data_IF_171255467242
#
_entry.id   IF_171255467242
#
_cell.length_a   1.000
_cell.length_b   1.000
_cell.length_c   1.000
_cell.angle_alpha   90.00
_cell.angle_beta   90.00
_cell.angle_gamma   90.00
#
_symmetry.space_group_name_H-M   'P 1'
#
loop_
_entity.id
_entity.type
_entity.pdbx_description
1 polymer ?
#
# COMPACT_ATOMS: atom_id res chain seq x y z
N UNK A 1 -55.86 48.37 -24.84
CA UNK A 1 -56.28 46.86 -24.67
C UNK A 1 -55.15 46.70 -25.35
N UNK A 2 -54.51 45.87 -24.68
CA UNK A 2 -54.39 44.80 -23.54
C UNK A 2 -53.02 44.76 -23.20
N UNK A 3 -52.94 44.75 -21.77
CA UNK A 3 -52.10 44.28 -20.35
C UNK A 3 -50.12 44.06 -20.85
N UNK A 4 -49.73 44.75 -19.98
CA UNK A 4 -48.34 44.39 -19.33
C UNK A 4 -48.61 43.13 -18.64
N UNK A 5 -47.53 41.83 -18.80
CA UNK A 5 -47.21 40.79 -17.93
C UNK A 5 -46.02 40.84 -17.51
N UNK A 6 -45.62 41.76 -16.07
CA UNK A 6 -44.73 41.19 -15.13
C UNK A 6 -44.64 39.66 -14.57
N UNK A 7 -43.95 39.13 -14.49
CA UNK A 7 -43.67 37.79 -13.61
C UNK A 7 -41.76 37.88 -12.61
N UNK A 8 -42.61 38.67 -12.03
CA UNK A 8 -41.99 38.59 -10.56
C UNK A 8 -42.66 37.50 -9.90
N UNK A 9 -41.72 36.83 -9.27
CA UNK A 9 -42.32 35.87 -8.37
C UNK A 9 -41.59 34.49 -8.44
N UNK A 10 -41.04 34.33 -7.48
CA UNK A 10 -40.06 33.91 -6.72
C UNK A 10 -38.93 33.47 -5.79
N UNK A 11 -37.92 33.07 -4.92
CA UNK A 11 -37.30 32.50 -4.86
C UNK A 11 -38.02 30.73 -4.72
N UNK A 12 -36.89 30.04 -4.94
CA UNK A 12 -37.03 28.73 -4.66
C UNK A 12 -35.31 28.30 -4.35
N UNK A 13 -35.51 28.12 -2.79
CA UNK A 13 -34.44 27.71 -1.81
C UNK A 13 -33.49 27.08 -2.40
N UNK A 14 -31.83 27.33 -1.76
CA UNK A 14 -31.03 26.47 -1.39
C UNK A 14 -31.43 25.19 -1.78
N UNK A 15 -31.13 24.44 -3.07
CA UNK A 15 -30.07 22.95 -2.82
C UNK A 15 -28.66 23.38 -2.22
N UNK A 16 -27.91 23.74 -1.19
CA UNK A 16 -26.63 23.20 -1.04
C UNK A 16 -26.28 22.29 -1.25
N UNK A 17 -25.94 22.02 -2.38
CA UNK A 17 -24.99 20.80 -2.53
C UNK A 17 -23.91 21.56 -2.74
N UNK A 18 -23.59 21.27 -1.39
CA UNK A 18 -21.81 21.31 -1.01
C UNK A 18 -21.80 19.62 -1.05
N UNK A 19 -21.61 19.72 -2.77
CA UNK A 19 -20.85 19.24 -3.08
C UNK A 19 -19.31 19.49 -2.41
N UNK A 20 -19.23 18.94 -1.39
CA UNK A 20 -17.28 19.11 -0.64
C UNK A 20 -16.74 18.71 -1.49
N UNK A 21 -16.19 19.26 -1.80
CA UNK A 21 -14.85 18.98 -2.45
C UNK A 21 -14.19 18.41 -1.40
N UNK A 22 -13.79 17.32 -2.06
CA UNK A 22 -12.37 16.34 -0.80
C UNK A 22 -11.63 16.69 -1.34
N UNK A 23 -10.84 17.77 -0.60
CA UNK A 23 -9.88 18.14 -0.72
C UNK A 23 -8.88 17.00 0.05
N UNK A 24 -7.57 16.77 -0.11
CA UNK A 24 -6.89 16.42 0.36
C UNK A 24 -5.93 17.05 1.59
N UNK A 25 -7.10 17.80 2.44
CA UNK A 25 -6.68 17.98 3.57
C UNK A 25 -6.29 17.35 4.63
N UNK A 26 -4.58 18.01 4.54
CA UNK A 26 -3.75 17.03 6.11
C UNK A 26 -2.85 16.07 5.44
N UNK A 27 -2.53 16.12 3.96
CA UNK A 27 -1.99 15.46 2.62
C UNK A 27 -0.67 16.74 2.74
N UNK A 28 0.62 16.44 4.35
CA UNK A 28 1.81 16.88 4.03
C UNK A 28 2.98 16.49 3.36
N UNK A 29 3.04 15.14 2.69
CA UNK A 29 3.82 14.66 1.89
C UNK A 29 3.35 13.90 0.78
N UNK A 30 4.24 13.99 -0.45
CA UNK A 30 3.66 12.71 -1.30
C UNK A 30 5.31 12.52 -1.80
N UNK A 31 5.02 10.99 -1.99
CA UNK A 31 6.45 10.17 -2.06
C UNK A 31 6.65 9.02 -3.32
N UNK A 32 7.19 8.78 -4.26
CA UNK A 32 6.83 7.62 -4.84
C UNK A 32 8.45 7.09 -5.05
N UNK A 33 8.18 5.47 -5.60
CA UNK A 33 9.33 4.47 -4.88
C UNK A 33 9.16 3.42 -5.90
N UNK A 34 9.93 3.04 -6.33
CA UNK A 34 10.33 1.72 -7.45
C UNK A 34 11.45 1.41 -6.78
N UNK A 35 11.39 -0.09 -7.36
CA UNK A 35 11.95 -1.41 -6.75
C UNK A 35 12.06 -2.44 -8.07
N UNK A 36 13.25 -2.62 -8.41
CA UNK A 36 13.06 -4.42 -9.57
C UNK A 36 14.23 -4.94 -9.01
N UNK A 37 13.90 -6.69 -9.04
CA UNK A 37 15.34 -7.28 -9.08
C UNK A 37 16.70 -6.99 -9.61
N UNK A 38 17.52 -6.33 -9.33
CA UNK A 38 18.93 -6.41 -9.83
C UNK A 38 19.82 -7.24 -9.26
N UNK A 39 19.52 -8.18 -8.34
CA UNK A 39 20.71 -9.00 -7.38
C UNK A 39 20.31 -10.10 -8.38
N UNK A 40 19.18 -10.57 -8.90
CA UNK A 40 18.47 -12.25 -9.11
C UNK A 40 18.47 -11.91 -10.74
N UNK A 41 17.94 -12.98 -11.75
CA UNK A 41 17.55 -12.69 -12.77
C UNK A 41 15.62 -12.80 -13.05
N UNK A 42 15.35 -12.64 -11.51
CA UNK A 42 14.34 -12.39 -12.12
C UNK A 42 13.54 -10.87 -12.54
N UNK A 43 12.46 -10.94 -12.95
CA UNK A 43 11.94 -9.68 -13.04
C UNK A 43 10.78 -8.97 -12.17
N UNK A 44 10.69 -9.29 -10.86
CA UNK A 44 10.00 -8.79 -9.69
C UNK A 44 9.99 -7.15 -9.94
N UNK A 45 9.07 -6.62 -9.78
CA UNK A 45 9.49 -5.19 -9.73
C UNK A 45 8.11 -4.76 -9.19
N UNK A 46 7.96 -3.38 -8.02
CA UNK A 46 7.31 -2.75 -7.78
C UNK A 46 7.41 -1.57 -7.80
N UNK A 47 6.33 -0.43 -8.18
CA UNK A 47 6.37 0.87 -8.13
C UNK A 47 5.02 1.27 -7.55
N UNK A 48 5.59 2.13 -6.47
CA UNK A 48 4.27 3.00 -5.62
C UNK A 48 4.42 4.44 -4.97
N UNK A 49 3.41 5.03 -5.02
CA UNK A 49 3.39 6.54 -4.18
C UNK A 49 2.73 6.26 -2.92
N UNK A 50 2.89 6.99 -1.83
CA UNK A 50 2.75 6.94 -0.35
C UNK A 50 2.20 8.68 -0.31
N UNK A 51 1.12 8.33 0.40
CA UNK A 51 0.61 9.62 0.56
C UNK A 51 0.21 10.04 2.22
N UNK A 52 1.09 10.49 2.88
CA UNK A 52 1.29 10.79 4.12
C UNK A 52 0.87 12.14 4.92
N UNK A 53 -0.38 11.73 5.52
CA UNK A 53 -1.12 12.99 6.82
C UNK A 53 -0.47 13.29 7.68
N UNK A 54 0.25 14.47 7.90
CA UNK A 54 0.80 14.60 9.17
C UNK A 54 -0.28 15.19 10.09
N UNK A 55 -0.97 15.72 10.08
CA UNK A 55 -2.78 15.96 10.36
C UNK A 55 -3.21 14.90 11.43
N UNK A 56 -3.39 13.50 10.88
CA UNK A 56 -3.79 12.26 11.35
C UNK A 56 -3.06 11.42 12.01
N UNK A 57 -2.10 11.58 11.90
CA UNK A 57 -0.93 10.62 11.63
C UNK A 57 -1.05 9.61 10.77
N UNK A 58 -1.41 9.60 9.65
CA UNK A 58 -1.90 8.15 8.50
C UNK A 58 -1.32 8.24 7.03
N UNK A 59 -1.10 7.47 6.73
CA UNK A 59 -0.92 7.06 5.38
C UNK A 59 -1.37 6.31 4.80
N UNK A 60 -1.38 6.17 3.19
CA UNK A 60 -1.85 5.36 2.30
C UNK A 60 -0.67 5.18 1.50
N UNK A 61 -0.34 3.79 0.76
CA UNK A 61 0.43 3.17 0.04
C UNK A 61 -0.50 2.74 -1.21
N UNK A 62 -0.25 3.30 -2.00
CA UNK A 62 -0.65 2.58 -3.62
C UNK A 62 0.22 2.10 -4.09
N UNK A 63 0.65 0.46 -4.34
CA UNK A 63 1.48 -0.31 -5.49
C UNK A 63 1.29 -0.97 -6.39
N UNK A 64 1.40 -0.56 -7.54
CA UNK A 64 1.48 -1.63 -8.98
C UNK A 64 3.12 -2.11 -8.47
N UNK A 65 2.75 -3.87 -8.78
CA UNK A 65 3.60 -4.50 -8.63
C UNK A 65 3.78 -5.82 -10.07
N UNK A 66 4.34 -6.49 -10.08
CA UNK A 66 4.58 -7.72 -11.15
C UNK A 66 5.79 -8.43 -10.27
N UNK A 67 5.00 -10.26 -9.95
CA UNK A 67 5.87 -11.16 -9.22
C UNK A 67 6.14 -11.63 -10.36
N UNK A 68 7.50 -12.36 -10.49
CA UNK A 68 8.25 -13.39 -11.74
C UNK A 68 7.20 -14.51 -11.19
N UNK A 69 7.02 -14.87 -12.41
CA UNK A 69 6.42 -16.94 -11.77
C UNK A 69 7.61 -17.33 -11.01
N UNK A 70 8.61 -17.19 -11.44
CA UNK A 70 10.05 -18.40 -10.51
C UNK A 70 10.49 -17.33 -9.25
N UNK A 71 9.83 -16.32 -8.87
CA UNK A 71 10.07 -15.52 -7.58
C UNK A 71 9.21 -15.88 -6.51
N UNK A 72 9.91 -16.64 -5.75
CA UNK A 72 9.01 -17.12 -4.45
C UNK A 72 8.91 -16.44 -3.36
N UNK A 73 9.81 -15.28 -3.41
CA UNK A 73 10.12 -14.40 -2.31
C UNK A 73 9.15 -13.49 -2.07
N UNK A 74 7.98 -12.76 -3.31
CA UNK A 74 7.09 -12.58 -2.90
C UNK A 74 7.65 -11.20 -3.09
N UNK A 75 6.48 -9.97 -2.64
CA UNK A 75 6.53 -8.60 -2.03
C UNK A 75 6.47 -8.47 -1.05
N UNK A 76 7.13 -8.01 0.20
CA UNK A 76 7.00 -7.33 0.98
C UNK A 76 7.07 -5.72 1.72
N UNK A 77 6.33 -5.46 2.92
CA UNK A 77 6.31 -4.22 3.21
C UNK A 77 6.29 -4.14 4.36
N UNK A 78 7.22 -3.27 5.30
CA UNK A 78 8.05 -3.47 6.22
C UNK A 78 7.38 -1.90 7.06
N UNK A 79 6.68 -2.03 8.45
CA UNK A 79 6.85 -0.75 8.83
C UNK A 79 7.10 -0.97 10.19
N UNK A 80 7.59 -0.08 10.75
CA UNK A 80 8.26 0.46 12.06
C UNK A 80 7.12 0.72 13.13
N UNK A 81 7.52 0.00 14.53
CA UNK A 81 6.80 -0.08 15.62
C UNK A 81 5.84 1.08 15.92
N UNK A 82 5.00 1.77 16.46
CA UNK A 82 3.47 2.58 16.23
C UNK A 82 3.04 2.87 15.19
N UNK A 83 3.37 2.17 13.74
CA UNK A 83 2.88 2.38 12.84
C UNK A 83 1.96 0.72 12.35
N UNK A 84 0.63 0.97 12.38
CA UNK A 84 -0.26 -0.26 11.79
C UNK A 84 -0.66 -0.13 10.84
N UNK A 85 -0.86 -1.55 9.84
CA UNK A 85 -2.13 -1.44 8.70
C UNK A 85 -3.38 -1.71 9.51
N UNK A 86 -4.12 -0.76 9.39
CA UNK A 86 -5.42 -0.42 9.45
C UNK A 86 -6.43 -0.49 8.31
N UNK A 87 -6.16 -0.45 6.93
CA UNK A 87 -6.86 -1.41 6.25
C UNK A 87 -5.98 -1.93 4.91
N UNK A 88 -6.46 -3.08 4.24
CA UNK A 88 -5.57 -3.61 3.08
C UNK A 88 -6.41 -3.75 1.64
N UNK A 89 -6.17 -3.47 0.97
CA UNK A 89 -6.26 -4.01 -0.61
C UNK A 89 -6.02 -4.61 -1.39
N UNK A 90 -6.21 -5.63 -2.40
CA UNK A 90 -5.33 -6.77 -3.19
C UNK A 90 -6.17 -6.50 -4.03
N UNK A 91 -5.58 -6.47 -5.44
CA UNK A 91 -6.27 -7.53 -6.88
C UNK A 91 -5.27 -8.35 -6.80
N UNK A 92 -3.64 -8.58 -6.36
CA UNK A 92 -2.94 -9.83 -6.40
C UNK A 92 -4.01 -11.59 -6.25
N UNK A 93 -3.65 -12.48 -7.36
CA UNK A 93 -2.89 -12.11 -8.72
C UNK A 93 -4.11 -11.72 -9.54
N UNK A 94 -3.93 -10.43 -10.14
CA UNK A 94 -5.30 -10.01 -11.57
C UNK A 94 -5.37 -10.64 -12.47
N UNK A 95 -6.77 -10.68 -12.51
CA UNK A 95 -7.64 -11.68 -13.92
C UNK A 95 -7.64 -12.61 -13.11
N UNK A 96 -7.25 -13.70 -12.17
CA UNK A 96 -7.74 -14.83 -11.52
C UNK A 96 -8.20 -14.90 -10.80
N UNK A 97 -9.62 -15.37 -11.27
CA UNK A 97 -10.76 -15.33 -10.85
C UNK A 97 -11.39 -16.55 -10.21
N UNK A 98 -10.25 -17.18 -9.58
CA UNK A 98 -10.16 -19.09 -8.99
C UNK A 98 -9.55 -18.46 -7.56
N UNK A 99 -8.68 -17.37 -7.56
CA UNK A 99 -8.05 -16.98 -6.33
C UNK A 99 -8.60 -15.82 -5.76
N UNK A 100 -9.01 -15.70 -4.29
CA UNK A 100 -9.51 -14.55 -3.90
C UNK A 100 -8.03 -14.05 -3.05
N UNK A 101 -7.58 -12.36 -3.60
CA UNK A 101 -6.63 -11.97 -3.73
C UNK A 101 -6.19 -11.37 -2.08
N UNK A 102 -7.28 -11.58 -0.86
CA UNK A 102 -6.80 -12.03 0.45
C UNK A 102 -6.22 -12.85 0.69
N UNK A 103 -6.38 -14.39 0.22
CA UNK A 103 -5.86 -15.29 0.31
C UNK A 103 -4.00 -15.07 -0.16
N UNK A 104 -3.67 -14.46 -1.07
CA UNK A 104 -2.12 -13.96 -1.03
C UNK A 104 -1.12 -13.45 -0.20
N UNK A 105 -2.63 -12.44 0.52
CA UNK A 105 -1.75 -11.67 2.01
C UNK A 105 -1.37 -12.25 2.83
N UNK A 106 -0.16 -11.83 3.69
CA UNK A 106 -0.01 -12.10 5.36
C UNK A 106 0.25 -11.36 5.61
N UNK A 107 -0.07 -10.50 7.13
CA UNK A 107 -0.02 -9.66 7.79
C UNK A 107 0.58 -10.36 8.92
N UNK A 108 1.60 -9.78 9.28
CA UNK A 108 2.57 -10.55 10.71
C UNK A 108 2.86 -8.98 11.24
N UNK A 109 2.80 -9.11 12.75
CA UNK A 109 3.03 -8.03 13.83
C UNK A 109 3.63 -8.70 14.86
N UNK A 110 4.94 -8.59 15.50
CA UNK A 110 5.89 -8.47 16.34
C UNK A 110 5.24 -7.89 17.69
N UNK A 111 5.20 -8.51 19.08
CA UNK A 111 4.76 -7.56 20.53
C UNK A 111 6.48 -7.56 20.87
N UNK A 112 7.83 -7.52 19.90
CA UNK A 112 8.97 -6.82 20.42
C UNK A 112 9.58 -5.82 20.09
N UNK A 113 9.80 -5.02 21.30
CA UNK A 113 10.42 -3.47 21.41
C UNK A 113 11.35 -3.26 20.91
N UNK A 114 12.03 -3.86 20.45
CA UNK A 114 13.33 -3.92 19.73
C UNK A 114 13.48 -4.30 18.31
N UNK A 115 13.02 -4.15 17.54
CA UNK A 115 13.06 -4.56 16.26
C UNK A 115 12.56 -3.10 15.18
N UNK A 116 13.60 -3.19 14.45
CA UNK A 116 13.40 -2.17 13.41
C UNK A 116 12.28 -2.27 12.95
N UNK A 117 11.57 -3.57 12.39
CA UNK A 117 10.22 -3.64 11.83
C UNK A 117 9.28 -4.45 12.57
N UNK A 118 8.06 -3.84 13.19
CA UNK A 118 7.34 -4.18 13.89
C UNK A 118 6.01 -5.25 13.23
N UNK A 119 5.75 -4.62 12.13
CA UNK A 119 4.49 -5.51 10.91
C UNK A 119 5.26 -5.48 9.64
N UNK A 120 4.41 -6.85 9.32
CA UNK A 120 5.22 -7.40 7.91
C UNK A 120 3.82 -7.13 7.03
N UNK A 121 3.57 -6.64 6.01
CA UNK A 121 2.62 -6.99 4.78
C UNK A 121 3.32 -7.87 3.81
N UNK A 122 3.09 -9.19 3.41
CA UNK A 122 3.74 -10.38 2.58
C UNK A 122 2.44 -10.37 1.72
N UNK A 123 3.43 -10.96 0.10
CA UNK A 123 2.72 -10.62 -0.62
C UNK A 123 2.84 -11.92 -1.61
N UNK A 124 2.19 -12.91 -1.86
CA UNK A 124 2.96 -14.09 -2.43
C UNK A 124 3.83 -14.72 -2.21
N UNK A 125 4.54 -14.50 -0.72
CA UNK A 125 5.54 -14.96 -0.07
C UNK A 125 5.81 -15.82 0.81
N UNK A 126 5.66 -16.93 0.20
CA UNK A 126 5.90 -18.44 0.71
C UNK A 126 7.30 -19.22 1.86
N UNK A 127 6.75 -19.54 3.06
CA UNK A 127 7.47 -19.81 4.16
C UNK A 127 7.49 -21.12 4.18
N UNK A 128 6.85 -22.27 3.81
CA UNK A 128 6.11 -23.24 4.07
C UNK A 128 6.02 -24.36 3.24
N UNK A 129 5.46 -23.91 2.22
CA UNK A 129 4.94 -24.58 0.91
C UNK A 129 4.68 -24.20 -0.28
N UNK A 130 4.63 -25.08 -0.92
CA UNK A 130 4.80 -24.88 -2.59
C UNK A 130 3.16 -24.30 -3.10
N UNK A 131 2.84 -23.07 -2.75
CA UNK A 131 1.41 -22.67 -3.64
C UNK A 131 1.87 -22.63 -5.05
N UNK A 132 1.07 -23.21 -5.94
CA UNK A 132 1.37 -23.03 -7.43
C UNK A 132 1.66 -21.50 -7.80
N UNK A 133 2.84 -21.33 -8.11
CA UNK A 133 3.28 -20.36 -8.87
C UNK A 133 2.47 -19.57 -10.13
N UNK A 134 1.54 -18.71 -9.52
CA UNK A 134 1.05 -17.77 -10.31
C UNK A 134 1.41 -16.42 -10.38
N UNK A 135 2.81 -15.96 -10.79
CA UNK A 135 3.18 -14.73 -10.95
C UNK A 135 2.79 -14.12 -11.52
N UNK A 136 2.73 -12.66 -11.95
CA UNK A 136 1.43 -11.71 -12.65
C UNK A 136 1.77 -10.56 -11.77
N UNK A 137 0.58 -9.79 -12.35
CA UNK A 137 0.36 -8.23 -11.91
C UNK A 137 -0.50 -8.23 -10.67
N UNK A 138 -0.25 -7.19 -10.03
CA UNK A 138 -1.61 -6.60 -8.88
C UNK A 138 -1.38 -5.10 -8.64
N UNK A 139 -2.40 -4.77 -7.87
CA UNK A 139 -1.98 -3.45 -6.82
C UNK A 139 -1.98 -4.09 -5.66
N UNK A 140 -1.67 -3.42 -4.60
CA UNK A 140 -2.20 -3.18 -3.14
C UNK A 140 -2.30 -2.15 -2.75
N UNK A 141 -3.05 -1.36 -1.72
CA UNK A 141 -3.37 -0.19 -1.36
C UNK A 141 -3.26 -0.40 0.32
N UNK A 142 -2.52 0.07 0.90
CA UNK A 142 -2.65 -0.19 2.13
C UNK A 142 -2.32 1.02 3.15
N UNK A 143 -3.44 1.22 3.82
CA UNK A 143 -3.91 1.91 5.07
C UNK A 143 -3.54 1.58 6.23
N UNK A 144 -2.49 2.98 6.29
CA UNK A 144 -1.65 3.00 7.87
C UNK A 144 -2.29 3.95 8.85
N UNK A 145 -2.00 3.44 10.07
CA UNK A 145 -2.18 4.59 11.12
C UNK A 145 -1.56 4.39 11.86
N UNK A 146 -1.05 5.84 12.76
CA UNK A 146 -0.07 5.68 13.85
C UNK A 146 -0.93 5.38 15.01
N UNK A 147 -0.36 4.69 16.07
CA UNK A 147 -1.35 4.23 17.21
C UNK A 147 -0.68 4.36 18.51
N UNK A 148 1.00 5.17 18.80
CA UNK A 148 1.46 5.33 19.93
C UNK A 148 2.06 6.83 19.76
N UNK A 149 0.94 7.41 21.38
CA UNK A 149 1.28 8.89 21.39
C UNK A 149 2.81 9.23 21.69
N UNK A 150 3.40 8.10 22.10
CA UNK A 150 5.38 8.79 22.71
C UNK A 150 6.04 8.60 22.17
N UNK A 151 5.79 7.65 20.46
CA UNK A 151 7.66 7.50 19.73
C UNK A 151 7.17 8.21 18.53
N UNK A 152 8.47 8.53 17.68
CA UNK A 152 8.10 9.69 16.57
C UNK A 152 7.42 8.95 15.41
N UNK A 153 6.24 9.82 15.15
CA UNK A 153 5.49 10.33 13.98
C UNK A 153 6.13 9.67 12.64
N UNK A 154 7.35 9.59 12.81
CA UNK A 154 8.20 9.79 11.33
C UNK A 154 8.04 8.17 10.74
N UNK A 155 7.31 8.30 9.46
CA UNK A 155 6.90 7.44 8.78
C UNK A 155 8.22 6.93 7.75
N UNK A 156 8.75 5.72 8.27
CA UNK A 156 10.46 5.38 7.63
C UNK A 156 9.33 3.47 7.34
N UNK A 157 9.32 3.28 6.03
CA UNK A 157 9.36 1.78 6.20
C UNK A 157 10.03 1.23 4.51
N UNK A 158 10.10 0.09 4.28
CA UNK A 158 10.67 -0.59 3.46
C UNK A 158 9.68 -1.69 2.77
N UNK A 159 10.57 -1.50 1.14
CA UNK A 159 9.76 -2.63 0.84
C UNK A 159 11.10 -3.24 -0.10
N UNK A 160 10.25 -5.00 -0.05
CA UNK A 160 11.58 -5.67 -0.05
C UNK A 160 11.11 -6.69 -1.40
N UNK A 161 11.88 -7.72 -1.91
CA UNK A 161 11.48 -8.26 -3.35
C UNK A 161 12.35 -9.06 -3.87
N UNK A 162 12.01 -10.18 -4.45
CA UNK A 162 12.85 -11.17 -5.49
C UNK A 162 13.48 -12.34 -3.90
N UNK A 163 13.99 -12.99 -4.90
CA UNK A 163 14.59 -14.71 -4.15
C UNK A 163 15.44 -15.03 -4.53
N UNK A 164 16.35 -15.86 -4.30
CA UNK A 164 17.42 -16.33 -4.66
C UNK A 164 17.91 -17.50 -3.69
N UNK A 165 18.02 -18.94 -4.54
CA UNK A 165 19.14 -20.28 -3.83
C UNK A 165 20.82 -19.46 -3.87
N UNK A 166 21.53 -19.58 -2.32
CA UNK A 166 22.46 -19.87 -2.56
C UNK A 166 23.46 -20.40 -1.56
N UNK A 167 24.11 -20.93 -2.52
CA UNK A 167 25.13 -22.04 -1.73
C UNK A 167 23.94 -23.44 -1.15
N UNK A 168 22.83 -23.57 -1.55
CA UNK A 168 21.57 -24.41 -0.84
C UNK A 168 20.38 -23.63 -0.07
N UNK A 169 20.99 -21.85 0.38
CA UNK A 169 20.18 -21.55 1.01
C UNK A 169 19.08 -20.87 0.25
N UNK A 170 17.85 -20.78 1.00
CA UNK A 170 16.78 -19.89 0.39
C UNK A 170 17.10 -18.42 0.89
N UNK A 171 16.82 -17.70 0.03
CA UNK A 171 17.29 -15.81 0.74
C UNK A 171 15.99 -15.58 -0.07
N UNK A 172 14.84 -14.98 0.70
CA UNK A 172 14.03 -13.89 0.66
C UNK A 172 14.49 -12.56 0.29
N UNK A 173 13.92 -11.46 -0.15
CA UNK A 173 14.19 -10.24 -0.33
C UNK A 173 15.63 -10.04 -0.48
N UNK A 174 16.23 -9.78 -1.72
CA UNK A 174 17.23 -10.12 -2.44
C UNK A 174 17.10 -8.51 -2.78
N UNK A 175 16.53 -8.04 -3.19
CA UNK A 175 16.47 -6.67 -3.32
C UNK A 175 15.36 -5.94 -2.16
N UNK A 176 16.02 -4.57 -1.65
CA UNK A 176 15.05 -3.78 -1.02
C UNK A 176 15.69 -2.30 -1.06
N UNK A 177 14.24 -1.46 -0.88
CA UNK A 177 14.24 0.10 -0.95
C UNK A 177 13.85 0.71 0.83
N UNK A 178 14.82 1.19 1.34
CA UNK A 178 13.65 1.76 2.61
C UNK A 178 13.50 3.56 1.97
N UNK A 179 12.21 3.35 2.58
CA UNK A 179 11.37 5.09 1.95
C UNK A 179 11.37 5.47 3.68
N UNK A 180 11.49 7.18 3.56
CA UNK A 180 12.05 8.09 5.05
C UNK A 180 11.20 9.24 4.98
N UNK A 181 10.10 9.43 5.57
CA UNK A 181 8.82 10.46 5.61
C UNK A 181 9.40 11.56 6.94
N UNK A 182 10.44 12.46 6.79
CA UNK A 182 10.80 13.06 7.35
C UNK A 182 10.40 14.27 7.85
#
# INVERSE_FOLDING_TARGET
MVALFVFLLSNLNDDNNNDRVETNDGITKVESFSITSEHTDLKTSVDGTIFYNGKQASAQIVALFYIDPLDWGGVAFYFPSGWHISGVKSSYPQGNQEVDPSDSLTILTTKSENVKWSTYLEISREFIAASKHSGGYGYVVIDLAYQDDELERALKFAVSIGSRIKDGIKIIGTDNIEINLE
#
